data_IF_366357126655
#
_entry.id   IF_366357126655
#
_cell.length_a   1.000
_cell.length_b   1.000
_cell.length_c   1.000
_cell.angle_alpha   90.00
_cell.angle_beta   90.00
_cell.angle_gamma   90.00
#
_symmetry.space_group_name_H-M   'P 1'
#
loop_
_entity.id
_entity.type
_entity.pdbx_description
1 polymer ?
#
# COMPACT_ATOMS: atom_id res chain seq x y z
N UNK A 1 3.14 10.53 8.33
CA UNK A 1 2.91 9.29 8.53
C UNK A 1 1.68 8.89 7.17
N UNK A 2 2.30 7.70 6.49
CA UNK A 2 1.59 7.32 5.70
C UNK A 2 1.15 6.14 5.81
N UNK A 3 0.01 5.44 5.82
CA UNK A 3 -0.94 4.20 5.67
C UNK A 3 -1.12 3.79 4.35
N UNK A 4 -0.54 2.59 4.21
CA UNK A 4 -0.50 1.72 3.01
C UNK A 4 -1.69 0.43 3.64
N UNK A 5 -2.72 0.35 2.86
CA UNK A 5 -3.74 -0.61 2.70
C UNK A 5 -4.55 -1.01 1.65
N UNK A 6 -5.06 -2.33 1.95
CA UNK A 6 -5.77 -3.08 0.86
C UNK A 6 -6.78 -3.76 1.13
N UNK A 7 -7.56 -3.09 1.13
CA UNK A 7 -9.12 -3.77 1.37
C UNK A 7 -9.34 -5.68 0.92
N UNK A 8 -9.67 -6.44 1.83
CA UNK A 8 -10.00 -7.62 1.25
C UNK A 8 -10.86 -8.00 0.61
N UNK A 9 -11.10 -8.51 -0.49
CA UNK A 9 -11.45 -8.94 -1.86
C UNK A 9 -11.46 -10.56 -2.12
N UNK A 10 -12.15 -10.89 -2.75
CA UNK A 10 -12.35 -12.47 -2.98
C UNK A 10 -11.23 -12.15 -4.31
N UNK A 11 -11.92 -11.46 -5.35
CA UNK A 11 -11.37 -11.59 -6.83
C UNK A 11 -9.91 -10.52 -6.64
N UNK A 12 -9.09 -11.10 -7.16
CA UNK A 12 -7.48 -10.50 -7.23
C UNK A 12 -7.03 -10.84 -5.85
N UNK A 13 -7.70 -12.03 -5.13
CA UNK A 13 -7.10 -11.84 -3.55
C UNK A 13 -5.66 -12.26 -3.38
N UNK A 14 -5.80 -13.24 -3.92
CA UNK A 14 -4.56 -14.36 -4.32
C UNK A 14 -2.81 -13.14 -4.92
N UNK A 15 -2.95 -12.00 -5.65
CA UNK A 15 -2.32 -11.04 -5.85
C UNK A 15 -1.69 -10.36 -5.03
N UNK A 16 -0.28 -9.95 -5.44
CA UNK A 16 0.38 -9.60 -4.14
C UNK A 16 1.67 -8.41 -4.80
N UNK A 17 1.56 -7.65 -4.21
CA UNK A 17 2.82 -6.34 -5.66
C UNK A 17 3.38 -5.45 -4.39
N UNK A 18 4.53 -5.42 -4.31
CA UNK A 18 5.64 -4.36 -3.45
C UNK A 18 4.95 -2.97 -3.83
N UNK A 19 4.60 -2.20 -2.85
CA UNK A 19 4.83 -0.46 -2.95
C UNK A 19 5.66 0.06 -2.79
N UNK A 20 6.62 1.26 -3.67
CA UNK A 20 7.67 2.05 -3.84
C UNK A 20 7.31 3.60 -3.56
N UNK A 21 8.14 3.85 -2.48
CA UNK A 21 7.74 5.26 -2.15
C UNK A 21 8.91 5.69 -2.25
N UNK A 22 8.87 7.17 -3.24
CA UNK A 22 10.17 7.47 -4.00
C UNK A 22 11.47 6.49 -4.65
N UNK A 23 10.93 5.38 -4.91
CA UNK A 23 11.80 4.46 -5.28
C UNK A 23 11.84 3.58 -4.13
N UNK A 24 12.25 3.53 -3.16
CA UNK A 24 12.29 3.40 -1.89
C UNK A 24 11.16 1.57 -1.82
N UNK A 25 11.39 0.40 -1.80
CA UNK A 25 9.87 -0.22 -1.19
C UNK A 25 10.03 0.09 0.08
N UNK A 26 8.64 0.02 0.49
CA UNK A 26 8.10 0.18 1.81
C UNK A 26 7.67 -1.14 2.35
N UNK A 27 6.67 -1.72 1.85
CA UNK A 27 5.70 -3.14 1.49
C UNK A 27 5.47 -3.86 0.33
N UNK A 28 4.94 -4.91 1.04
CA UNK A 28 4.61 -5.75 0.03
C UNK A 28 2.86 -5.88 0.24
N UNK A 29 1.79 -5.17 -0.35
CA UNK A 29 0.48 -5.24 -0.08
C UNK A 29 -0.31 -6.63 -0.70
N UNK A 30 -0.37 -7.08 0.37
CA UNK A 30 -1.38 -8.53 0.05
C UNK A 30 -3.17 -8.27 0.52
N UNK A 31 -3.66 -9.41 0.53
CA UNK A 31 -4.93 -9.15 0.41
C UNK A 31 -5.47 -8.86 2.12
N UNK A 32 -6.20 -7.72 2.00
CA UNK A 32 -6.74 -7.48 3.94
C UNK A 32 -5.24 -6.95 4.15
N UNK A 33 -4.11 -6.45 3.94
CA UNK A 33 -3.20 -6.23 4.99
C UNK A 33 -3.25 -4.78 5.01
N UNK A 34 -2.70 -4.11 6.69
CA UNK A 34 -2.23 -2.69 5.87
C UNK A 34 -0.68 -2.90 6.97
N UNK A 35 -0.08 -1.46 6.56
CA UNK A 35 1.03 -0.93 6.90
C UNK A 35 0.87 0.52 7.24
N UNK A 36 2.04 1.21 8.13
CA UNK A 36 2.57 2.50 8.01
C UNK A 36 3.93 2.53 8.09
N UNK A 37 4.19 3.85 7.16
CA UNK A 37 5.13 4.14 6.91
C UNK A 37 5.81 5.79 7.40
N UNK A 38 6.72 6.09 8.59
CA UNK A 38 6.82 7.26 9.16
C UNK A 38 7.69 8.24 7.71
N UNK A 39 6.99 8.97 7.31
CA UNK A 39 7.79 9.38 6.22
C UNK A 39 8.00 11.07 6.58
N UNK A 40 8.79 11.79 5.36
CA UNK A 40 8.98 12.95 6.04
C UNK A 40 8.23 13.99 4.98
N UNK A 41 8.27 15.29 5.24
CA UNK A 41 7.60 15.65 4.49
C UNK A 41 7.73 16.03 3.18
N UNK A 42 6.99 16.57 1.71
CA UNK A 42 7.70 16.85 0.88
C UNK A 42 6.89 15.69 -0.29
N UNK A 43 7.36 15.61 -1.94
CA UNK A 43 6.83 15.48 -3.10
C UNK A 43 7.02 13.77 -2.95
N UNK A 44 5.70 13.14 -2.93
CA UNK A 44 5.70 11.41 -2.65
C UNK A 44 5.34 10.77 -4.06
N UNK A 45 5.83 10.03 -4.79
CA UNK A 45 5.83 9.20 -5.99
C UNK A 45 5.83 7.63 -5.15
N UNK A 46 4.53 7.18 -5.34
CA UNK A 46 4.12 6.03 -4.80
C UNK A 46 4.13 5.25 -5.67
N UNK A 47 4.39 4.12 -5.78
CA UNK A 47 3.90 2.84 -7.10
C UNK A 47 4.30 1.54 -7.03
N UNK A 48 3.40 1.05 -7.92
CA UNK A 48 3.83 -0.45 -7.32
C UNK A 48 2.97 -0.93 -9.31
N UNK A 49 3.77 -2.07 -9.43
CA UNK A 49 3.78 -3.21 -10.71
C UNK A 49 3.43 -4.24 -10.27
N UNK A 50 2.85 -4.91 -11.45
CA UNK A 50 2.14 -6.47 -11.62
C UNK A 50 2.03 -6.40 -13.16
N UNK A 51 1.04 -6.84 -13.90
CA UNK A 51 1.19 -6.54 -15.07
C UNK A 51 1.04 -5.37 -15.72
N UNK A 52 1.02 -4.07 -14.82
CA UNK A 52 0.80 -2.57 -15.74
C UNK A 52 1.60 -1.62 -14.08
N UNK A 53 1.89 -0.76 -14.11
CA UNK A 53 2.36 -0.10 -13.11
C UNK A 53 1.38 1.04 -12.66
N UNK A 54 0.86 1.49 -11.72
CA UNK A 54 0.46 2.01 -10.93
C UNK A 54 0.84 3.12 -10.24
N UNK A 55 0.83 4.78 -10.22
CA UNK A 55 1.65 5.34 -9.62
C UNK A 55 0.43 6.56 -9.51
N UNK A 56 1.29 7.15 -8.28
CA UNK A 56 0.06 8.10 -7.30
C UNK A 56 1.60 9.34 -6.79
N UNK A 57 0.76 10.32 -7.21
CA UNK A 57 1.88 11.19 -6.91
C UNK A 57 1.15 12.60 -5.94
N UNK A 58 1.72 12.79 -4.91
CA UNK A 58 1.10 14.16 -4.08
C UNK A 58 2.32 14.44 -2.79
N UNK A 59 1.51 15.58 -2.12
CA UNK A 59 2.64 16.22 -1.48
C UNK A 59 2.01 15.73 -0.22
N UNK A 60 3.37 15.45 1.07
CA UNK A 60 3.08 14.80 2.35
C UNK A 60 4.31 16.66 3.48
N UNK A 61 2.76 17.04 3.68
CA UNK A 61 3.11 18.30 4.41
C UNK A 61 3.11 17.28 6.51
N UNK A 62 3.87 18.27 6.81
CA UNK A 62 4.46 17.57 8.08
C UNK A 62 3.47 17.48 9.10
N UNK A 63 3.31 16.86 9.77
CA UNK A 63 2.35 16.24 11.18
C UNK A 63 0.90 15.95 10.69
N UNK A 64 0.96 15.46 9.18
CA UNK A 64 -0.10 15.45 8.57
C UNK A 64 -0.16 13.47 8.17
N UNK A 65 -1.50 12.45 8.22
CA UNK A 65 -1.30 11.30 7.88
C UNK A 65 -2.17 11.40 6.26
N UNK A 66 -1.72 10.69 6.26
CA UNK A 66 -2.00 10.28 4.35
C UNK A 66 -2.49 8.69 4.32
N UNK A 67 -3.35 8.39 4.04
CA UNK A 67 -4.09 7.11 3.51
C UNK A 67 -4.10 6.69 1.80
N UNK A 68 -2.78 5.65 1.59
CA UNK A 68 -2.77 4.74 0.09
C UNK A 68 -3.71 3.59 0.08
N UNK A 69 -4.71 3.57 -0.65
CA UNK A 69 -5.20 2.29 -1.02
C UNK A 69 -4.49 1.77 -1.93
N UNK A 70 -4.13 0.50 -1.94
CA UNK A 70 -3.69 -0.71 -2.82
C UNK A 70 -5.28 -1.62 -3.21
N UNK A 71 -5.29 -1.70 -4.59
CA UNK A 71 -6.42 -2.38 -5.25
C UNK A 71 -5.58 -3.74 -6.02
N UNK A 72 -6.79 -4.54 -6.67
CA UNK A 72 -6.23 -4.89 -7.83
C UNK A 72 -7.29 -4.80 -8.73
N UNK A 73 -7.49 -3.90 -9.81
CA UNK A 73 -8.62 -4.44 -10.83
C UNK A 73 -8.09 -5.63 -11.28
N UNK A 74 -8.86 -5.58 -13.03
CA UNK A 74 -9.27 -6.78 -13.87
C UNK A 74 -7.92 -6.19 -14.54
N UNK A 75 -6.73 -7.29 -14.99
CA UNK A 75 -6.51 -7.38 -16.13
C UNK A 75 -6.18 -8.53 -16.86
N UNK A 76 -4.90 -9.00 -18.00
CA UNK A 76 -4.98 -10.01 -18.75
C UNK A 76 -4.74 -11.33 -18.05
N UNK A 77 -3.29 -11.50 -17.14
CA UNK A 77 -3.22 -12.39 -17.07
C UNK A 77 -3.60 -12.62 -15.75
N UNK A 78 -2.61 -11.33 -14.31
CA UNK A 78 -2.31 -11.15 -12.70
C UNK A 78 -3.63 -10.48 -12.51
N UNK A 79 -3.90 -9.20 -13.39
CA UNK A 79 -4.48 -8.34 -12.60
C UNK A 79 -3.81 -6.85 -12.35
N UNK A 80 -4.32 -6.06 -12.34
CA UNK A 80 -3.49 -4.57 -12.64
C UNK A 80 -3.24 -4.00 -11.22
N UNK A 81 -2.95 -3.22 -10.50
CA UNK A 81 -2.86 -2.70 -9.16
C UNK A 81 -3.34 -1.23 -9.51
N UNK A 82 -3.73 -0.93 -8.85
CA UNK A 82 -4.34 0.40 -8.63
C UNK A 82 -3.98 1.74 -6.74
N UNK A 83 -3.32 2.46 -6.92
CA UNK A 83 -3.40 2.98 -5.83
C UNK A 83 -4.20 4.42 -5.75
N UNK A 84 -4.71 4.59 -4.59
CA UNK A 84 -5.56 5.87 -4.47
C UNK A 84 -5.29 6.60 -3.68
N UNK A 85 -5.07 7.78 -3.83
CA UNK A 85 -5.06 8.68 -2.03
C UNK A 85 -6.40 8.72 -1.40
N UNK A 86 -7.05 8.59 -0.55
CA UNK A 86 -8.06 8.50 0.48
C UNK A 86 -7.91 9.27 1.54
N UNK A 87 -9.31 9.76 1.91
CA UNK A 87 -9.63 10.68 2.76
C UNK A 87 -9.71 9.78 4.30
N UNK A 88 -9.36 10.27 5.31
CA UNK A 88 -8.82 9.69 6.46
C UNK A 88 -10.64 8.64 7.09
N UNK A 89 -11.43 9.70 7.14
CA UNK A 89 -12.65 8.73 7.82
C UNK A 89 -12.49 7.39 6.84
N UNK A 90 -12.90 7.77 5.52
CA UNK A 90 -12.96 6.89 4.65
C UNK A 90 -12.07 5.27 4.78
N UNK A 91 -10.73 5.48 4.82
CA UNK A 91 -10.03 4.86 4.92
C UNK A 91 -10.00 4.02 6.69
N UNK A 92 -9.87 4.48 7.40
CA UNK A 92 -10.21 4.49 8.53
C UNK A 92 -11.27 3.23 8.66
N UNK A 93 -12.20 3.32 8.27
CA UNK A 93 -13.61 2.37 8.05
C UNK A 93 -13.06 1.53 7.30
N UNK A 94 -12.39 1.30 6.43
CA UNK A 94 -12.28 0.38 5.56
C UNK A 94 -10.69 -0.28 6.72
N UNK A 95 -9.89 0.64 7.30
CA UNK A 95 -8.60 -0.44 7.62
C UNK A 95 -8.89 -1.34 8.70
N UNK A 96 -10.47 -0.79 9.65
CA UNK A 96 -10.67 -1.60 10.49
C UNK A 96 -10.84 -3.11 10.39
N UNK A 97 -10.84 -3.74 9.41
CA UNK A 97 -11.37 -5.06 8.48
C UNK A 97 -9.58 -5.72 7.97
N UNK A 98 -8.57 -5.09 8.19
CA UNK A 98 -7.58 -5.05 7.99
C UNK A 98 -6.23 -5.72 8.58
N UNK A 99 -5.58 -6.76 8.35
CA UNK A 99 -4.46 -7.34 9.82
C UNK A 99 -2.98 -6.19 9.16
N UNK A 100 -2.26 -6.40 10.41
CA UNK A 100 -1.16 -5.21 10.01
C UNK A 100 -0.26 -6.18 9.44
N UNK A 101 0.19 -5.92 8.76
CA UNK A 101 1.36 -6.58 7.82
C UNK A 101 2.93 -7.16 8.50
N UNK A 102 3.56 -8.17 8.86
CA UNK A 102 4.39 -8.01 9.73
C UNK A 102 5.92 -8.37 9.29
N UNK A 103 5.55 -7.56 8.20
CA UNK A 103 6.78 -7.91 7.42
C UNK A 103 8.53 -7.79 8.02
N UNK A 104 8.85 -6.56 8.79
CA UNK A 104 9.88 -6.17 9.12
C UNK A 104 9.62 -7.91 10.58
N UNK A 105 9.74 -8.37 10.96
CA UNK A 105 8.98 -9.37 12.01
C UNK A 105 9.71 -10.98 11.12
N UNK A 106 8.99 -11.12 10.10
CA UNK A 106 9.80 -11.50 8.86
C UNK A 106 11.37 -11.36 8.88
N UNK A 107 11.58 -10.26 8.93
CA UNK A 107 13.21 -9.66 7.99
C UNK A 107 13.65 -9.92 9.17
N UNK A 108 13.60 -9.60 10.77
CA UNK A 108 14.07 -10.19 11.73
C UNK A 108 14.51 -12.00 11.67
N UNK A 109 13.57 -12.25 11.46
CA UNK A 109 13.35 -14.07 11.85
C UNK A 109 14.72 -14.09 10.34
N UNK A 110 14.41 -13.77 9.37
CA UNK A 110 15.27 -14.45 8.06
C UNK A 110 16.67 -13.38 8.43
N UNK A 111 16.91 -12.86 8.78
CA UNK A 111 18.06 -12.09 8.73
C UNK A 111 18.99 -12.54 10.08
N UNK A 112 18.43 -13.11 10.57
CA UNK A 112 19.07 -14.13 12.14
C UNK A 112 19.77 -15.08 11.27
#
# INVERSE_FOLDING_TARGET
MIYYYRPGRIIGGAVRYDVHENGKRITTLYNGGYTLHKSHAGNKHIDATTETTSVLDFTAENNKRYFVRGQVGMGILIGRPKLTLVDEKEAIEEIKDCRFILEDDENIISGE
#
